data_IF_758912169202
#
_entry.id   IF_758912169202
#
_cell.length_a   1.000
_cell.length_b   1.000
_cell.length_c   1.000
_cell.angle_alpha   90.00
_cell.angle_beta   90.00
_cell.angle_gamma   90.00
#
_symmetry.space_group_name_H-M   'P 1'
#
loop_
_entity.id
_entity.type
_entity.pdbx_description
1 polymer ?
#
# COMPACT_ATOMS: atom_id res chain seq x y z
N UNK A 1 -4.32 1.29 -7.83
CA UNK A 1 -4.45 0.13 -7.13
C UNK A 1 -3.30 0.46 -6.41
N UNK A 2 -3.63 0.46 -4.74
CA UNK A 2 -3.06 0.43 -3.82
C UNK A 2 -2.47 -0.47 -2.77
N UNK A 3 -0.92 -0.75 -2.60
CA UNK A 3 -0.36 -1.92 -1.85
C UNK A 3 0.49 -1.25 -0.61
N UNK A 4 0.13 -1.97 0.58
CA UNK A 4 0.32 -1.74 1.58
C UNK A 4 1.60 -2.35 2.23
N UNK A 5 2.31 -2.45 2.72
CA UNK A 5 3.49 -3.57 3.67
C UNK A 5 4.52 -3.16 3.95
N UNK A 6 4.63 -4.19 5.05
CA UNK A 6 5.78 -3.78 5.66
C UNK A 6 7.11 -4.35 5.22
N UNK A 7 8.31 -3.81 5.72
CA UNK A 7 9.32 -4.32 5.18
C UNK A 7 10.59 -5.17 5.55
N UNK A 8 10.14 -5.31 6.79
CA UNK A 8 10.53 -6.27 7.56
C UNK A 8 9.65 -7.94 7.74
N UNK A 9 8.39 -7.85 7.03
CA UNK A 9 7.63 -8.80 7.44
C UNK A 9 7.80 -10.25 6.80
N UNK A 10 8.13 -11.07 7.83
CA UNK A 10 8.92 -12.40 7.53
C UNK A 10 7.91 -13.36 7.12
N UNK A 11 6.71 -13.07 7.28
CA UNK A 11 5.65 -14.08 6.46
C UNK A 11 5.22 -13.59 5.25
N UNK A 12 5.11 -12.32 4.11
CA UNK A 12 5.23 -11.73 2.81
C UNK A 12 6.18 -11.42 2.43
N UNK A 13 7.58 -11.49 2.41
CA UNK A 13 8.49 -10.05 1.54
C UNK A 13 7.79 -9.00 1.31
N UNK A 14 8.19 -7.89 1.39
CA UNK A 14 8.33 -6.55 0.45
C UNK A 14 8.72 -7.11 -0.68
N UNK A 15 9.62 -7.67 -1.15
CA UNK A 15 9.85 -8.13 -2.58
C UNK A 15 8.32 -8.46 -3.46
N UNK A 16 7.75 -8.89 -2.89
CA UNK A 16 6.28 -9.56 -3.47
C UNK A 16 5.11 -8.16 -3.89
N UNK A 17 5.49 -7.47 -3.22
CA UNK A 17 4.59 -5.97 -3.44
C UNK A 17 5.29 -5.33 -4.27
N UNK A 18 6.81 -5.14 -4.02
CA UNK A 18 7.45 -4.39 -5.07
C UNK A 18 7.52 -4.89 -6.44
N UNK A 19 7.98 -6.44 -6.69
CA UNK A 19 8.00 -7.36 -8.28
C UNK A 19 6.05 -6.58 -8.65
N UNK A 20 5.30 -7.01 -7.72
CA UNK A 20 3.58 -6.31 -8.44
C UNK A 20 3.64 -5.38 -8.66
N UNK A 21 3.73 -3.99 -8.24
CA UNK A 21 4.42 -2.94 -8.60
C UNK A 21 4.49 -2.68 -9.59
N UNK A 22 5.84 -2.94 -9.54
CA UNK A 22 6.75 -2.91 -11.45
C UNK A 22 6.12 -3.38 -11.89
N UNK A 23 5.49 -4.76 -12.22
CA UNK A 23 4.43 -5.54 -13.22
C UNK A 23 3.63 -4.71 -13.58
N UNK A 24 2.67 -4.30 -12.57
CA UNK A 24 1.61 -3.18 -12.77
C UNK A 24 2.10 -2.01 -13.70
N UNK A 25 3.05 -1.33 -13.37
CA UNK A 25 3.60 -0.56 -13.72
C UNK A 25 3.87 -0.34 -15.53
N UNK A 26 4.10 -1.83 -15.95
CA UNK A 26 4.59 -1.79 -17.18
C UNK A 26 3.60 -2.14 -18.37
N UNK A 27 2.64 -2.82 -17.32
CA UNK A 27 1.22 -3.04 -17.93
C UNK A 27 0.70 -1.62 -18.01
N UNK A 28 1.02 -0.45 -17.73
CA UNK A 28 0.27 0.74 -17.70
C UNK A 28 -0.65 1.00 -16.38
N UNK A 29 -0.64 0.07 -15.47
CA UNK A 29 -1.37 0.61 -14.86
C UNK A 29 -0.58 1.80 -13.40
N UNK A 30 -1.80 2.31 -12.95
CA UNK A 30 -1.00 3.16 -11.81
C UNK A 30 -1.39 2.61 -10.66
N UNK A 31 -0.49 2.43 -9.98
CA UNK A 31 -0.12 1.93 -8.66
C UNK A 31 0.56 2.57 -7.51
N UNK A 32 -0.58 2.70 -6.27
CA UNK A 32 0.98 3.42 -5.21
C UNK A 32 0.66 1.80 -4.39
N UNK A 33 2.36 2.20 -3.56
CA UNK A 33 2.86 1.14 -3.36
C UNK A 33 3.22 2.03 -1.78
N UNK A 34 2.88 2.20 -0.33
CA UNK A 34 3.22 2.24 0.95
C UNK A 34 4.22 1.72 1.51
N UNK A 35 5.54 1.39 2.04
CA UNK A 35 6.19 0.54 2.49
C UNK A 35 7.05 1.38 3.80
N UNK A 36 6.59 0.33 5.11
CA UNK A 36 6.96 0.80 6.29
C UNK A 36 8.09 0.03 6.53
N UNK A 37 9.44 0.23 6.03
CA UNK A 37 10.75 -0.43 6.12
C UNK A 37 10.78 -0.84 7.36
N UNK A 38 10.68 -0.33 8.70
CA UNK A 38 10.79 -0.69 10.18
C UNK A 38 9.83 -1.12 10.46
N UNK A 39 8.16 -1.93 9.54
CA UNK A 39 7.22 -2.58 10.59
C UNK A 39 7.10 -4.18 9.82
N UNK A 40 6.42 -4.96 10.59
CA UNK A 40 6.29 -6.34 10.32
C UNK A 40 4.95 -7.01 9.17
N UNK A 41 4.57 -7.67 9.35
CA UNK A 41 3.10 -8.34 9.24
C UNK A 41 1.87 -7.59 9.55
N UNK A 42 2.28 -6.67 10.70
CA UNK A 42 1.74 -5.82 11.56
C UNK A 42 2.09 -4.44 11.91
N UNK A 43 1.24 -3.51 11.51
CA UNK A 43 2.17 -2.27 12.14
C UNK A 43 1.90 -1.74 13.95
N UNK A 44 3.28 -1.32 14.43
CA UNK A 44 3.45 -1.30 15.95
C UNK A 44 3.23 0.13 15.93
N UNK A 45 3.55 1.15 15.01
CA UNK A 45 4.20 2.49 15.83
C UNK A 45 2.89 3.25 15.31
N UNK A 46 1.76 3.85 16.24
CA UNK A 46 1.19 4.71 16.07
C UNK A 46 0.67 5.38 14.73
N UNK A 47 2.26 5.79 14.56
CA UNK A 47 2.27 6.76 13.58
C UNK A 47 2.13 5.91 12.16
N UNK A 48 2.69 5.00 12.14
CA UNK A 48 2.29 4.13 11.04
C UNK A 48 1.02 3.35 10.66
N UNK A 49 0.23 2.90 12.02
CA UNK A 49 -1.08 2.90 12.01
C UNK A 49 -2.14 3.73 11.33
N UNK A 50 -1.87 4.82 11.75
CA UNK A 50 -2.66 6.52 11.25
C UNK A 50 -2.13 6.75 9.73
N UNK A 51 -1.42 7.06 9.81
CA UNK A 51 -0.78 6.72 8.43
C UNK A 51 -1.19 6.07 7.25
N UNK A 52 -1.39 4.59 7.47
CA UNK A 52 -1.73 3.73 6.43
C UNK A 52 -2.97 3.92 6.18
N UNK A 53 -4.18 4.19 7.78
CA UNK A 53 -5.72 4.30 7.47
C UNK A 53 -6.17 5.75 6.70
N UNK A 54 -5.43 6.78 6.98
CA UNK A 54 -5.88 7.73 6.10
C UNK A 54 -5.34 7.79 4.82
N UNK A 55 -4.21 7.07 4.35
CA UNK A 55 -4.00 6.96 3.11
C UNK A 55 -4.84 6.31 1.98
N UNK A 56 -5.16 5.10 3.25
CA UNK A 56 -6.11 3.80 2.31
C UNK A 56 -7.87 4.83 1.95
N UNK A 57 -7.76 5.61 3.06
CA UNK A 57 -8.81 6.47 2.80
C UNK A 57 -8.96 7.16 1.57
N UNK A 58 -8.02 8.07 1.60
CA UNK A 58 -7.74 8.95 0.77
C UNK A 58 -7.81 8.00 -1.06
N UNK A 59 -6.94 7.27 -1.01
CA UNK A 59 -6.97 5.99 -2.13
C UNK A 59 -8.39 5.87 -2.41
N UNK A 60 -8.89 5.18 -1.34
CA UNK A 60 -10.62 4.75 -1.62
C UNK A 60 -11.76 6.06 -2.60
N UNK A 61 -11.21 7.33 -1.54
CA UNK A 61 -12.22 8.05 -2.30
C UNK A 61 -11.52 8.47 -3.56
N UNK A 62 -10.18 8.33 -3.83
CA UNK A 62 -9.80 9.14 -5.42
C UNK A 62 -10.63 7.99 -6.33
N UNK A 63 -10.60 6.70 -5.95
CA UNK A 63 -10.90 5.61 -6.74
C UNK A 63 -12.41 5.39 -6.92
N UNK A 64 -12.55 5.77 -5.90
CA UNK A 64 -14.60 4.99 -5.78
C UNK A 64 -15.22 5.95 -5.27
N UNK A 65 -14.76 7.47 -4.64
CA UNK A 65 -15.85 8.43 -3.74
C UNK A 65 -16.39 8.93 -5.03
N UNK A 66 -15.62 9.14 -6.28
CA UNK A 66 -16.11 10.00 -7.81
C UNK A 66 -17.35 8.90 -8.12
N UNK A 67 -17.64 7.81 -8.21
CA UNK A 67 -18.87 6.75 -8.80
C UNK A 67 -20.15 6.69 -8.17
N UNK A 68 -20.63 7.55 -7.29
CA UNK A 68 -22.04 8.03 -7.43
C UNK A 68 -22.06 9.56 -8.31
N UNK A 69 -22.39 9.12 -9.09
CA UNK A 69 -23.20 9.57 -9.91
C UNK A 69 -23.75 9.26 -11.39
#
# INVERSE_FOLDING_TARGET
>A
MQLICGGVDPRCPASDSIDARDKLIELGKEVELLLYEDEGHTFLKLENIIDSEVSRVEFLEKTLGGRVG
#
